data_IF_100216717467
#
_entry.id   IF_100216717467
#
_cell.length_a   1.000
_cell.length_b   1.000
_cell.length_c   1.000
_cell.angle_alpha   90.00
_cell.angle_beta   90.00
_cell.angle_gamma   90.00
#
_symmetry.space_group_name_H-M   'P 1'
#
loop_
_entity.id
_entity.type
_entity.pdbx_description
1 polymer ?
#
# COMPACT_ATOMS: atom_id res chain seq x y z
N UNK A 1 4.27 16.12 -36.56
CA UNK A 1 3.65 14.92 -36.22
C UNK A 1 4.14 13.73 -35.50
N UNK A 2 5.31 13.04 -35.84
CA UNK A 2 6.07 12.33 -35.28
C UNK A 2 6.59 12.41 -33.87
N UNK A 3 7.00 13.65 -33.85
CA UNK A 3 7.12 13.88 -32.24
C UNK A 3 5.75 13.61 -30.88
N UNK A 4 4.75 14.25 -31.48
CA UNK A 4 3.32 14.14 -30.53
C UNK A 4 2.98 12.71 -30.74
N UNK A 5 3.05 11.61 -31.63
CA UNK A 5 3.03 10.78 -31.59
C UNK A 5 3.55 9.79 -30.31
N UNK A 6 4.93 9.85 -30.57
CA UNK A 6 6.08 9.12 -29.50
C UNK A 6 5.87 9.53 -28.13
N UNK A 7 5.10 10.82 -27.56
CA UNK A 7 4.73 11.30 -26.49
C UNK A 7 3.56 10.44 -26.03
N UNK A 8 2.21 10.49 -26.89
CA UNK A 8 1.24 9.49 -26.49
C UNK A 8 1.58 7.96 -26.31
N UNK A 9 2.63 7.76 -26.88
CA UNK A 9 2.59 6.41 -27.03
C UNK A 9 3.43 6.44 -25.60
N UNK A 10 4.34 7.14 -25.51
CA UNK A 10 5.20 7.23 -23.85
C UNK A 10 4.19 7.35 -22.75
N UNK A 11 3.21 8.08 -22.86
CA UNK A 11 2.48 8.27 -21.98
C UNK A 11 1.34 6.91 -21.39
N UNK A 12 0.94 6.21 -22.57
CA UNK A 12 0.58 4.93 -22.69
C UNK A 12 0.96 3.50 -21.93
N UNK A 13 2.10 3.80 -22.66
CA UNK A 13 3.03 2.79 -21.89
C UNK A 13 3.52 3.28 -20.53
N UNK A 14 3.88 3.84 -20.03
CA UNK A 14 3.95 4.65 -18.93
C UNK A 14 2.60 4.12 -18.09
N UNK A 15 1.77 4.60 -18.22
CA UNK A 15 -0.11 4.10 -17.85
C UNK A 15 -0.13 3.08 -17.42
N UNK A 16 -0.04 2.17 -18.89
CA UNK A 16 -0.22 0.48 -19.00
C UNK A 16 0.80 -0.40 -18.04
N UNK A 17 2.08 0.02 -17.76
CA UNK A 17 3.54 -0.02 -17.11
C UNK A 17 2.97 0.25 -15.34
N UNK A 18 2.37 1.19 -14.95
CA UNK A 18 1.99 1.68 -13.70
C UNK A 18 0.34 0.59 -13.88
N UNK A 19 -0.33 0.85 -14.56
CA UNK A 19 -1.36 -0.27 -13.88
C UNK A 19 -0.99 -2.19 -13.90
N UNK A 20 0.19 -2.53 -14.85
CA UNK A 20 0.48 -3.98 -14.38
C UNK A 20 1.47 -3.73 -13.37
N UNK A 21 1.90 -2.54 -12.50
CA UNK A 21 2.50 -2.77 -11.60
C UNK A 21 1.51 -2.90 -10.27
N UNK A 22 1.25 -3.98 -9.78
CA UNK A 22 0.35 -4.02 -8.89
C UNK A 22 0.15 -5.20 -8.04
N UNK A 23 0.79 -5.92 -7.37
CA UNK A 23 1.08 -7.15 -6.97
C UNK A 23 -0.03 -6.99 -5.83
N UNK A 24 -0.61 -7.95 -5.74
CA UNK A 24 -1.77 -8.50 -4.81
C UNK A 24 -2.76 -7.47 -3.87
N UNK A 25 -2.69 -8.48 -2.57
CA UNK A 25 -2.58 -7.51 -1.72
C UNK A 25 -1.73 -7.12 -1.69
N UNK A 26 -1.66 -5.62 -0.50
CA UNK A 26 -0.61 -4.64 -1.08
C UNK A 26 0.43 -5.24 0.37
N UNK A 27 0.39 -6.11 1.00
CA UNK A 27 0.71 -6.07 2.64
C UNK A 27 0.32 -7.73 2.57
N UNK A 28 0.35 -8.74 1.84
CA UNK A 28 0.44 -9.84 2.21
C UNK A 28 1.14 -10.64 1.39
N UNK A 29 1.60 -11.65 1.90
CA UNK A 29 3.17 -12.29 1.34
C UNK A 29 2.41 -13.84 0.94
N UNK A 30 3.25 -14.88 0.06
CA UNK A 30 2.70 -15.75 -0.08
C UNK A 30 2.54 -16.97 0.49
N UNK A 31 4.02 -16.88 2.24
CA UNK A 31 4.15 -17.91 3.03
C UNK A 31 2.60 -17.20 4.07
N UNK A 32 2.10 -16.05 3.97
CA UNK A 32 1.08 -15.92 4.95
C UNK A 32 0.11 -16.47 4.76
N UNK A 33 -0.51 -16.57 3.16
CA UNK A 33 -1.50 -17.13 2.61
C UNK A 33 -1.42 -18.62 2.86
N UNK A 34 -0.05 -19.41 2.80
CA UNK A 34 0.32 -20.37 3.17
C UNK A 34 -0.28 -21.40 4.56
N UNK A 35 0.19 -20.32 5.12
CA UNK A 35 0.58 -20.69 7.04
C UNK A 35 -1.44 -20.34 7.67
N UNK A 36 -2.12 -19.42 6.63
CA UNK A 36 -3.58 -18.99 6.59
C UNK A 36 -4.85 -20.86 6.35
N UNK A 37 -3.75 -21.47 5.00
CA UNK A 37 -4.14 -22.45 4.58
C UNK A 37 -3.97 -23.58 5.24
N UNK A 38 -2.63 -23.39 6.14
CA UNK A 38 -2.41 -24.71 6.63
C UNK A 38 -2.94 -24.55 7.99
N UNK A 39 -4.01 -23.86 8.26
CA UNK A 39 -4.48 -23.72 9.55
C UNK A 39 -5.80 -23.73 9.78
N UNK A 40 -6.49 -23.13 8.88
CA UNK A 40 -8.47 -23.04 8.21
C UNK A 40 -8.47 -24.58 7.66
N UNK A 41 -9.66 -25.25 8.49
CA UNK A 41 -10.36 -26.75 8.22
C UNK A 41 -10.90 -26.20 6.55
N UNK A 42 -10.88 -27.28 6.07
CA UNK A 42 -11.65 -26.91 4.41
C UNK A 42 -13.21 -25.84 4.81
N UNK A 43 -14.12 -26.69 5.92
CA UNK A 43 -15.02 -25.64 5.77
C UNK A 43 -15.18 -23.99 5.96
N UNK A 44 -13.82 -23.95 6.85
CA UNK A 44 -13.50 -22.56 7.53
C UNK A 44 -12.74 -21.57 6.74
N UNK A 45 -12.06 -22.51 4.87
CA UNK A 45 -11.20 -21.94 4.16
C UNK A 45 -12.31 -21.60 3.32
N UNK A 46 -13.37 -22.33 3.07
CA UNK A 46 -14.48 -21.97 2.55
C UNK A 46 -15.32 -20.68 2.51
N UNK A 47 -15.52 -20.42 3.52
CA UNK A 47 -16.51 -19.33 4.72
C UNK A 47 -15.80 -18.05 4.36
N UNK A 48 -14.16 -18.52 4.62
CA UNK A 48 -13.07 -17.29 4.84
C UNK A 48 -13.39 -16.74 3.24
N UNK A 49 -13.14 -17.52 2.58
CA UNK A 49 -13.28 -17.25 0.48
C UNK A 49 -14.26 -16.29 0.43
N UNK A 50 -15.39 -17.23 1.04
CA UNK A 50 -16.63 -16.24 0.49
C UNK A 50 -16.71 -15.00 1.43
N UNK A 51 -16.46 -14.82 2.48
CA UNK A 51 -16.46 -13.78 2.92
C UNK A 51 -15.80 -12.90 2.58
N UNK A 52 -14.57 -13.02 1.84
CA UNK A 52 -13.54 -12.14 1.44
C UNK A 52 -14.41 -11.28 0.43
N UNK A 53 -15.39 -11.78 -0.43
CA UNK A 53 -15.92 -11.00 -1.46
C UNK A 53 -17.24 -10.27 -1.16
N UNK A 54 -17.86 -10.20 -0.27
CA UNK A 54 -18.66 -9.60 0.63
C UNK A 54 -18.09 -8.05 1.11
N UNK A 55 -18.54 -6.88 0.92
CA UNK A 55 -18.24 -5.59 1.00
C UNK A 55 -18.41 -4.77 2.53
N UNK A 56 -19.77 -5.52 2.55
CA UNK A 56 -20.20 -4.62 3.90
C UNK A 56 -19.68 -5.11 5.13
N UNK A 57 -20.16 -4.19 5.98
CA UNK A 57 -18.86 -4.70 7.26
C UNK A 57 -19.50 -5.90 7.87
N UNK A 58 -20.95 -6.15 8.05
CA UNK A 58 -21.24 -7.19 8.62
C UNK A 58 -21.27 -8.09 7.95
N UNK A 59 -21.22 -9.48 7.98
CA UNK A 59 -21.78 -11.08 7.15
C UNK A 59 -23.00 -11.21 6.99
N UNK A 60 -23.50 -11.48 5.62
CA UNK A 60 -24.98 -11.68 5.70
C UNK A 60 -25.42 -13.27 5.66
N UNK A 61 -26.93 -13.31 6.36
CA UNK A 61 -27.20 -14.21 6.85
C UNK A 61 -27.18 -15.68 5.69
N UNK A 62 -26.95 -15.14 4.45
CA UNK A 62 -27.03 -15.81 3.11
C UNK A 62 -25.71 -16.90 2.76
N UNK A 63 -24.72 -16.38 3.35
CA UNK A 63 -23.15 -16.98 3.78
C UNK A 63 -23.40 -18.49 3.84
N UNK A 64 -23.45 -18.91 4.58
CA UNK A 64 -23.94 -20.40 4.56
C UNK A 64 -24.40 -21.22 3.02
N UNK A 65 -25.66 -20.03 2.30
CA UNK A 65 -25.99 -19.94 1.08
C UNK A 65 -24.74 -20.33 -0.36
N UNK A 66 -23.86 -19.18 0.10
CA UNK A 66 -22.81 -18.97 -1.08
C UNK A 66 -21.45 -20.08 -0.66
N UNK A 67 -21.61 -20.28 0.45
CA UNK A 67 -20.39 -21.67 1.16
C UNK A 67 -20.74 -22.53 0.15
N UNK A 68 -21.76 -23.33 0.04
CA UNK A 68 -22.23 -24.45 -0.53
C UNK A 68 -21.70 -24.17 -1.93
N UNK A 69 -21.88 -23.50 -2.95
CA UNK A 69 -21.50 -23.56 -4.04
C UNK A 69 -19.83 -22.86 -4.39
N UNK A 70 -19.02 -23.33 -3.38
CA UNK A 70 -17.66 -23.30 -3.78
C UNK A 70 -17.44 -24.85 -3.80
N UNK A 71 -16.43 -24.75 -4.63
CA UNK A 71 -15.93 -26.33 -5.26
C UNK A 71 -15.40 -26.92 -4.45
N UNK A 72 -15.75 -27.91 -3.40
CA UNK A 72 -14.92 -28.79 -2.51
C UNK A 72 -13.74 -29.30 -3.25
N UNK A 73 -13.52 -29.59 -4.40
CA UNK A 73 -12.41 -30.34 -5.23
C UNK A 73 -10.80 -29.48 -5.23
N UNK A 74 -11.11 -28.23 -4.92
CA UNK A 74 -10.22 -27.15 -4.83
C UNK A 74 -9.34 -26.36 -3.40
N UNK A 75 -8.27 -26.99 -3.51
CA UNK A 75 -7.09 -26.51 -2.18
C UNK A 75 -7.85 -25.12 -1.37
N UNK A 76 -7.29 -24.80 -0.48
CA UNK A 76 -7.52 -23.84 0.13
C UNK A 76 -6.69 -22.58 -0.09
N UNK A 77 -5.38 -22.66 -0.38
CA UNK A 77 -4.42 -21.75 -0.56
C UNK A 77 -4.45 -21.61 -1.90
N UNK A 78 -5.33 -22.47 -2.86
CA UNK A 78 -5.58 -22.08 -4.56
C UNK A 78 -6.70 -21.43 -4.39
N UNK A 79 -7.76 -20.86 -3.47
CA UNK A 79 -8.99 -19.93 -3.31
C UNK A 79 -8.57 -18.85 -2.94
N UNK A 80 -7.35 -18.73 -1.92
CA UNK A 80 -6.43 -18.07 -1.12
C UNK A 80 -5.75 -16.85 -2.16
N UNK A 81 -4.84 -18.03 -3.14
CA UNK A 81 -4.18 -17.23 -4.01
C UNK A 81 -4.68 -16.52 -5.51
N UNK A 82 -6.00 -16.88 -5.89
CA UNK A 82 -6.96 -16.68 -6.92
C UNK A 82 -7.80 -14.71 -6.29
N UNK A 83 -8.05 -15.00 -5.22
CA UNK A 83 -8.95 -13.87 -4.13
C UNK A 83 -7.69 -12.58 -4.42
N UNK A 84 -6.18 -13.04 -3.81
CA UNK A 84 -5.40 -12.17 -3.74
C UNK A 84 -4.52 -11.66 -5.16
N UNK A 85 -5.34 -12.33 -6.20
CA UNK A 85 -4.23 -11.71 -7.43
C UNK A 85 -5.99 -11.26 -7.70
N UNK A 86 -6.77 -11.72 -7.96
CA UNK A 86 -8.06 -11.00 -8.68
C UNK A 86 -8.29 -9.54 -8.53
N UNK A 87 -8.07 -8.68 -9.82
CA UNK A 87 -8.59 -7.35 -9.60
C UNK A 87 -9.66 -6.55 -8.79
N UNK A 88 -10.84 -7.63 -9.53
CA UNK A 88 -12.39 -7.26 -8.65
C UNK A 88 -12.48 -7.85 -7.12
N UNK A 89 -11.30 -8.58 -6.81
CA UNK A 89 -11.29 -9.41 -5.90
C UNK A 89 -10.57 -8.84 -4.07
N UNK A 90 -9.42 -9.16 -3.91
CA UNK A 90 -8.63 -9.01 -3.31
C UNK A 90 -7.35 -8.02 -3.95
N UNK A 91 -7.18 -7.75 -5.34
CA UNK A 91 -6.06 -7.22 -5.26
C UNK A 91 -6.18 -5.92 -4.91
N UNK A 92 -5.00 -5.01 -4.42
CA UNK A 92 -5.29 -3.77 -3.98
C UNK A 92 -6.05 -3.48 -2.30
N UNK A 93 -6.53 -4.45 -2.16
CA UNK A 93 -6.83 -4.37 -0.74
C UNK A 93 -5.46 -4.69 0.32
N UNK A 94 -5.90 -4.87 2.26
CA UNK A 94 -4.80 -4.76 2.81
C UNK A 94 -5.19 -5.98 3.60
N UNK A 95 -4.03 -6.66 4.60
CA UNK A 95 -4.19 -7.61 5.33
C UNK A 95 -5.40 -7.09 6.02
N UNK A 96 -5.53 -5.98 6.56
CA UNK A 96 -7.00 -5.90 7.32
C UNK A 96 -8.17 -6.52 6.73
N UNK A 97 -8.41 -6.81 5.31
CA UNK A 97 -9.74 -7.29 4.78
C UNK A 97 -9.41 -8.64 5.46
N UNK A 98 -8.75 -9.50 5.14
CA UNK A 98 -8.64 -10.71 5.88
C UNK A 98 -8.51 -10.83 7.28
N UNK A 99 -7.93 -9.82 7.87
CA UNK A 99 -8.00 -9.94 9.55
C UNK A 99 -9.40 -9.36 10.10
N UNK A 100 -10.46 -9.09 9.23
CA UNK A 100 -11.50 -8.48 9.27
C UNK A 100 -12.32 -9.66 9.42
N UNK A 101 -12.49 -10.31 8.49
CA UNK A 101 -13.18 -11.80 8.08
C UNK A 101 -13.27 -12.63 8.75
N UNK A 102 -11.32 -12.99 9.50
CA UNK A 102 -11.23 -14.05 10.26
C UNK A 102 -12.02 -13.90 11.71
N UNK A 103 -11.60 -12.22 11.63
CA UNK A 103 -12.71 -12.23 13.40
C UNK A 103 -14.20 -12.45 13.17
N UNK A 104 -14.97 -12.00 12.04
CA UNK A 104 -16.11 -12.38 11.98
C UNK A 104 -16.48 -14.13 12.10
N UNK A 105 -15.43 -14.66 11.57
CA UNK A 105 -15.92 -16.23 11.11
C UNK A 105 -15.34 -16.86 12.75
N UNK A 106 -14.43 -15.88 13.55
CA UNK A 106 -14.43 -16.61 15.25
C UNK A 106 -13.06 -17.02 15.39
N UNK A 107 -12.07 -16.58 13.78
CA UNK A 107 -10.76 -16.91 14.21
C UNK A 107 -9.54 -16.33 14.32
N UNK A 108 -10.44 -15.53 15.72
CA UNK A 108 -9.24 -14.26 16.13
C UNK A 108 -8.05 -14.86 16.12
N UNK A 109 -7.66 -15.85 16.71
CA UNK A 109 -6.34 -16.47 16.41
C UNK A 109 -5.79 -16.33 15.18
N UNK A 110 -5.89 -16.70 14.35
CA UNK A 110 -5.19 -16.12 12.51
C UNK A 110 -5.49 -14.44 12.72
N UNK A 111 -6.10 -13.87 13.36
CA UNK A 111 -6.68 -12.46 12.66
C UNK A 111 -5.83 -11.54 13.34
N UNK A 112 -5.13 -12.21 14.77
CA UNK A 112 -4.27 -11.55 15.49
C UNK A 112 -2.94 -12.06 14.92
N UNK A 113 -2.67 -13.04 14.27
CA UNK A 113 -1.43 -13.19 14.29
C UNK A 113 -0.80 -12.53 12.84
N UNK A 114 -1.64 -12.68 11.81
CA UNK A 114 -1.80 -12.30 10.83
C UNK A 114 -1.52 -10.58 10.81
N UNK A 115 -2.09 -10.03 11.89
CA UNK A 115 -1.82 -8.40 11.70
C UNK A 115 -0.85 -8.43 12.81
N UNK A 116 -0.06 -9.11 13.60
CA UNK A 116 1.36 -8.53 14.04
C UNK A 116 2.18 -8.89 12.79
N UNK A 117 2.17 -9.78 12.25
CA UNK A 117 2.88 -10.71 10.76
C UNK A 117 3.31 -9.20 9.89
N UNK A 118 1.75 -8.68 9.58
CA UNK A 118 2.15 -7.80 8.76
C UNK A 118 2.85 -6.42 9.37
N UNK A 119 2.10 -5.75 10.41
CA UNK A 119 3.07 -4.83 11.20
C UNK A 119 4.67 -5.02 11.37
N UNK A 120 4.78 -6.23 11.80
CA UNK A 120 5.96 -6.57 12.08
C UNK A 120 7.08 -6.38 10.69
N UNK A 121 6.51 -6.87 9.53
CA UNK A 121 7.11 -6.40 8.51
C UNK A 121 7.64 -5.30 8.20
N UNK A 122 6.40 -4.65 8.08
CA UNK A 122 6.39 -2.92 8.07
C UNK A 122 7.03 -2.69 8.84
N UNK A 123 7.08 -2.46 9.84
CA UNK A 123 8.28 -2.04 10.60
C UNK A 123 9.78 -2.30 10.49
N UNK A 124 9.82 -3.46 10.00
CA UNK A 124 11.25 -3.57 9.26
C UNK A 124 11.45 -3.10 8.11
N UNK A 125 10.89 -2.70 7.08
CA UNK A 125 11.06 -2.40 6.03
C UNK A 125 11.20 -0.84 6.25
N UNK A 126 10.07 -0.14 7.18
CA UNK A 126 10.63 1.26 7.69
C UNK A 126 11.70 1.48 8.38
N UNK A 127 12.18 0.27 8.93
CA UNK A 127 13.70 0.72 9.96
C UNK A 127 14.94 0.56 9.25
N UNK A 128 14.22 -0.55 7.74
CA UNK A 128 15.51 -0.25 6.59
C UNK A 128 15.30 0.82 6.04
N UNK A 129 14.45 1.67 5.82
CA UNK A 129 14.28 2.35 5.16
C UNK A 129 15.09 3.76 5.63
N UNK A 130 14.42 3.53 7.00
CA UNK A 130 15.42 4.77 7.95
C UNK A 130 17.22 4.78 8.05
N UNK A 131 17.67 3.40 8.18
CA UNK A 131 18.95 3.09 8.39
C UNK A 131 19.52 3.52 7.26
N UNK A 132 19.10 3.64 6.02
CA UNK A 132 19.56 3.53 4.44
C UNK A 132 19.54 4.86 4.45
N UNK A 133 18.17 5.94 4.77
CA UNK A 133 18.19 7.40 4.12
C UNK A 133 19.41 8.19 5.43
N UNK A 134 19.27 7.61 6.41
CA UNK A 134 19.90 8.43 7.35
C UNK A 134 21.74 7.52 7.91
N UNK A 135 22.13 6.77 7.65
CA UNK A 135 23.29 6.12 8.00
C UNK A 135 24.24 6.57 6.50
N UNK A 136 23.54 6.78 5.55
CA UNK A 136 24.61 7.54 4.59
C UNK A 136 24.92 9.05 4.98
N UNK A 137 24.17 9.50 5.38
CA UNK A 137 24.55 10.51 6.47
C UNK A 137 24.93 10.56 7.49
N UNK A 138 25.26 9.52 8.66
CA UNK A 138 26.12 9.45 9.56
C UNK A 138 27.30 9.17 9.13
N UNK A 139 27.81 8.81 7.55
CA UNK A 139 28.99 8.27 7.52
C UNK A 139 29.70 10.11 7.16
N UNK A 140 28.87 10.61 6.80
CA UNK A 140 29.26 12.27 6.21
C UNK A 140 29.46 12.95 7.42
N UNK A 141 29.10 12.76 8.64
CA UNK A 141 29.29 14.01 10.04
C UNK A 141 29.99 13.09 10.41
N UNK A 142 30.97 12.11 10.58
CA UNK A 142 32.16 11.47 11.40
C UNK A 142 33.17 12.36 11.25
N UNK A 143 33.32 13.67 11.24
CA UNK A 143 34.47 14.33 10.83
C UNK A 143 33.82 16.38 11.80
N UNK A 144 32.80 15.76 12.10
CA UNK A 144 33.09 17.49 12.83
C UNK A 144 32.00 17.24 14.54
N UNK A 145 32.78 17.20 15.75
CA UNK A 145 32.71 18.07 17.07
C UNK A 145 31.51 17.67 17.75
N UNK A 146 32.15 16.63 18.85
CA UNK A 146 32.08 17.28 20.39
C UNK A 146 31.49 17.68 21.32
N UNK A 147 30.78 17.69 22.37
CA UNK A 147 30.20 17.99 23.31
C UNK A 147 29.02 18.95 23.49
N UNK A 148 28.08 18.76 24.13
CA UNK A 148 27.49 19.10 25.48
C UNK A 148 26.41 18.40 26.14
N UNK A 149 26.82 17.38 27.33
CA UNK A 149 25.77 17.13 28.13
C UNK A 149 25.35 18.04 28.80
N UNK A 150 24.30 18.93 29.39
CA UNK A 150 23.75 19.66 30.40
C UNK A 150 22.15 19.50 30.31
N UNK A 151 21.42 18.67 31.34
CA UNK A 151 20.11 18.62 31.83
C UNK A 151 19.71 20.15 32.15
N UNK A 152 18.90 20.48 31.92
CA UNK A 152 17.66 21.35 32.33
C UNK A 152 16.19 20.68 32.63
N UNK A 153 15.72 21.74 33.65
CA UNK A 153 14.20 20.50 34.02
C UNK A 153 12.97 21.43 32.97
N UNK A 154 12.23 20.12 32.89
CA UNK A 154 11.10 20.40 32.00
C UNK A 154 10.53 20.78 32.43
N UNK A 155 10.08 22.12 32.02
CA UNK A 155 8.54 23.45 31.77
C UNK A 155 7.74 22.81 31.17
N UNK A 156 6.39 21.94 31.24
CA UNK A 156 5.70 22.00 30.36
C UNK A 156 4.76 22.76 29.18
N UNK A 157 5.29 23.77 28.49
CA UNK A 157 4.89 24.46 27.42
C UNK A 157 3.74 23.42 27.00
N UNK A 158 2.50 23.80 26.33
CA UNK A 158 1.73 23.25 25.21
C UNK A 158 2.83 22.78 23.50
N UNK A 159 3.12 21.70 23.52
CA UNK A 159 3.79 21.44 22.36
C UNK A 159 3.42 21.62 21.22
N UNK A 160 3.47 23.04 20.49
CA UNK A 160 2.16 22.96 18.88
C UNK A 160 2.93 22.17 18.04
N UNK A 161 1.81 21.48 17.63
CA UNK A 161 2.32 20.24 16.63
C UNK A 161 3.61 20.22 15.59
N UNK A 162 4.58 20.15 15.68
CA UNK A 162 5.76 20.14 14.59
C UNK A 162 5.24 20.02 13.31
N UNK A 163 4.86 19.13 12.93
CA UNK A 163 3.96 18.30 11.72
C UNK A 163 3.38 18.79 11.11
N UNK A 164 2.37 20.00 11.79
CA UNK A 164 1.41 20.81 11.05
C UNK A 164 2.39 21.77 9.95
N UNK A 165 3.37 21.99 10.85
CA UNK A 165 4.54 23.11 9.46
C UNK A 165 4.91 22.56 8.61
N UNK A 166 5.34 20.86 8.79
CA UNK A 166 5.97 20.08 7.85
C UNK A 166 4.75 20.36 6.95
N UNK A 167 3.70 19.42 7.22
CA UNK A 167 2.75 19.02 6.25
C UNK A 167 2.71 19.99 5.30
N UNK A 168 2.31 21.37 6.20
CA UNK A 168 2.09 22.30 5.33
C UNK A 168 3.07 22.62 4.28
N UNK A 169 4.34 22.94 4.25
CA UNK A 169 5.38 22.74 3.58
C UNK A 169 5.57 22.39 2.42
N UNK A 170 5.31 20.99 3.04
CA UNK A 170 5.32 19.76 1.94
C UNK A 170 4.32 19.92 0.83
N UNK A 171 3.14 20.32 0.97
CA UNK A 171 1.87 20.25 0.18
C UNK A 171 1.79 21.81 -0.40
N UNK A 172 2.94 22.81 -0.19
CA UNK A 172 3.28 23.93 -0.76
C UNK A 172 4.29 23.46 -1.88
N UNK A 173 5.29 23.35 -1.29
CA UNK A 173 6.30 22.67 -2.82
C UNK A 173 5.53 21.55 -3.43
N UNK A 174 4.76 21.00 -3.13
CA UNK A 174 3.91 19.58 -4.19
C UNK A 174 3.44 20.61 -5.11
N UNK A 175 2.50 21.38 -4.82
CA UNK A 175 1.53 22.26 -5.18
C UNK A 175 2.27 23.49 -5.95
N UNK A 176 3.41 23.98 -5.96
CA UNK A 176 4.15 24.44 -7.06
C UNK A 176 5.33 23.64 -7.97
N UNK A 177 5.42 22.43 -7.80
CA UNK A 177 5.78 21.65 -8.88
C UNK A 177 4.52 21.22 -9.80
N UNK A 178 3.91 21.14 -8.55
CA UNK A 178 2.87 20.53 -10.21
C UNK A 178 2.37 21.86 -11.01
N UNK A 179 1.87 23.05 -10.13
CA UNK A 179 1.63 24.43 -10.86
C UNK A 179 3.32 25.01 -12.04
N UNK A 180 3.97 24.81 -11.96
CA UNK A 180 5.17 24.46 -12.94
C UNK A 180 5.39 23.85 -14.28
N UNK A 181 4.72 22.47 -13.87
CA UNK A 181 4.91 21.26 -14.37
C UNK A 181 3.53 21.90 -15.36
N UNK A 182 2.80 22.14 -15.17
CA UNK A 182 1.40 22.90 -15.73
C UNK A 182 1.60 23.87 -16.56
N UNK A 183 2.36 24.74 -16.32
CA UNK A 183 3.00 25.97 -16.76
C UNK A 183 3.69 25.57 -18.18
N UNK A 184 4.61 24.60 -17.59
CA UNK A 184 5.56 24.15 -18.94
C UNK A 184 5.30 23.21 -19.79
N UNK A 185 4.24 22.11 -19.67
CA UNK A 185 3.09 21.59 -20.55
C UNK A 185 2.08 22.53 -21.32
N UNK A 186 1.59 23.59 -20.64
CA UNK A 186 0.69 24.37 -21.76
C UNK A 186 1.97 25.70 -22.48
N UNK A 187 2.86 25.91 -22.45
CA UNK A 187 3.97 26.67 -22.88
C UNK A 187 4.20 26.18 -23.87
N UNK A 188 5.14 24.13 -23.94
CA UNK A 188 5.32 23.51 -24.95
C UNK A 188 4.00 23.45 -25.91
N UNK A 189 3.00 23.34 -25.60
CA UNK A 189 1.57 22.68 -26.33
C UNK A 189 1.68 24.31 -27.44
N UNK A 190 1.52 24.92 -26.78
CA UNK A 190 1.10 26.51 -27.47
C UNK A 190 2.47 27.03 -28.49
N UNK A 191 3.57 26.48 -28.30
CA UNK A 191 5.54 26.69 -28.63
C UNK A 191 5.19 25.75 -29.96
N UNK A 192 4.32 24.69 -29.75
CA UNK A 192 4.50 23.48 -30.94
C UNK A 192 3.31 23.73 -31.53
N UNK A 193 2.23 24.55 -31.31
CA UNK A 193 1.23 24.81 -32.37
C UNK A 193 1.61 25.73 -33.15
N UNK A 194 2.21 27.25 -32.17
CA UNK A 194 2.89 27.98 -32.99
C UNK A 194 3.93 27.58 -34.40
N UNK A 195 4.21 26.93 -34.02
CA UNK A 195 5.57 26.03 -34.95
C UNK A 195 5.29 25.16 -35.64
N UNK A 196 3.74 24.85 -35.77
CA UNK A 196 3.27 24.09 -37.23
C UNK A 196 2.50 24.40 -37.96
N UNK A 197 2.46 26.05 -37.71
CA UNK A 197 1.81 27.13 -38.65
C UNK A 197 2.83 28.16 -39.64
N UNK A 198 3.94 27.93 -39.37
CA UNK A 198 4.97 27.71 -40.43
C UNK A 198 5.39 26.93 -40.91
#
# INVERSE_FOLDING_TARGET
MRKMRFWLISIVISVKIFVSRIRGTIDVNLSELEYLAARLDPLECRRLFVALHYTTYDLPEDLAAAERKVDEEVPCLRHLLHWNSYPAEGRGKTHAAIVHRLRQLNRNDLADWLGRTAFKQLGKDLDNAITLSFGELAEEEMETSTSFITTEPVTWIPEEDPWLAIDTVLIAIVLGLLGTLFILIVAIIIHAVKGNKN
#
